data_IF_068438572983
#
_entry.id   IF_068438572983
#
_cell.length_a   1.000
_cell.length_b   1.000
_cell.length_c   1.000
_cell.angle_alpha   90.00
_cell.angle_beta   90.00
_cell.angle_gamma   90.00
#
_symmetry.space_group_name_H-M   'P 1'
#
loop_
_entity.id
_entity.type
_entity.pdbx_description
1 polymer ?
#
# COMPACT_ATOMS: atom_id res chain seq x y z
N UNK A 1 -19.15 -30.77 -11.06
CA UNK A 1 -18.67 -31.06 -9.65
C UNK A 1 -17.94 -29.49 -9.19
N UNK A 2 -18.41 -29.40 -8.11
CA UNK A 2 -18.15 -28.03 -7.47
C UNK A 2 -16.40 -28.78 -6.80
N UNK A 3 -15.48 -27.68 -7.20
CA UNK A 3 -14.43 -27.39 -6.74
C UNK A 3 -14.04 -27.73 -5.44
N UNK A 4 -13.85 -28.84 -4.18
CA UNK A 4 -13.49 -28.46 -3.34
C UNK A 4 -12.40 -27.46 -3.21
N UNK A 5 -12.80 -25.98 -2.55
CA UNK A 5 -11.47 -25.04 -1.57
C UNK A 5 -11.30 -26.00 -0.58
N UNK A 6 -10.03 -25.69 0.02
CA UNK A 6 -9.01 -26.03 1.08
C UNK A 6 -8.38 -24.79 1.68
N UNK A 7 -8.77 -24.59 3.27
CA UNK A 7 -7.43 -23.46 3.46
C UNK A 7 -5.80 -24.00 3.67
N UNK A 8 -4.99 -23.79 3.17
CA UNK A 8 -3.42 -23.84 2.78
C UNK A 8 -2.65 -22.99 3.91
N UNK A 9 -3.03 -21.60 4.80
CA UNK A 9 -2.55 -20.97 5.12
C UNK A 9 -3.09 -19.56 5.57
N UNK A 10 -1.91 -18.82 6.18
CA UNK A 10 -2.74 -17.65 6.75
C UNK A 10 -1.48 -16.63 6.32
N UNK A 11 -2.04 -15.20 5.84
CA UNK A 11 -1.15 -14.36 5.29
C UNK A 11 -1.29 -13.34 6.52
N UNK A 12 -0.55 -12.40 7.10
CA UNK A 12 -0.20 -11.47 7.88
C UNK A 12 -0.11 -9.59 7.33
N UNK A 13 0.13 -9.79 6.26
CA UNK A 13 0.20 -8.75 5.29
C UNK A 13 -0.04 -8.66 3.95
N UNK A 14 -0.45 -7.43 3.42
CA UNK A 14 -1.23 -7.26 2.16
C UNK A 14 -0.04 -7.53 1.18
N UNK A 15 1.25 -7.42 1.38
CA UNK A 15 2.68 -7.65 0.49
C UNK A 15 2.44 -9.21 0.58
N UNK A 16 2.62 -9.79 1.41
CA UNK A 16 2.76 -11.71 1.76
C UNK A 16 1.43 -12.07 0.86
N UNK A 17 0.44 -11.71 0.77
CA UNK A 17 -0.66 -12.24 0.14
C UNK A 17 -0.38 -12.15 -1.44
N UNK A 18 0.15 -10.80 -1.58
CA UNK A 18 0.36 -10.54 -3.31
C UNK A 18 1.19 -11.45 -3.47
N UNK A 19 2.37 -11.64 -3.44
CA UNK A 19 3.27 -12.57 -3.55
C UNK A 19 3.17 -14.17 -3.72
N UNK A 20 2.22 -14.59 -2.24
CA UNK A 20 1.67 -16.09 -2.89
C UNK A 20 0.89 -15.95 -3.75
N UNK A 21 -0.11 -15.19 -3.99
CA UNK A 21 -1.00 -15.29 -5.14
C UNK A 21 -0.21 -15.01 -6.80
N UNK A 22 1.20 -14.50 -6.74
CA UNK A 22 1.54 -14.37 -7.65
C UNK A 22 2.48 -15.38 -7.58
N UNK A 23 3.35 -15.61 -6.90
CA UNK A 23 3.76 -17.51 -7.10
C UNK A 23 3.15 -18.40 -7.25
N UNK A 24 1.64 -18.57 -6.45
CA UNK A 24 0.81 -19.52 -7.27
C UNK A 24 0.49 -19.72 -8.42
N UNK A 25 -0.48 -18.25 -9.05
CA UNK A 25 -0.22 -18.28 -10.33
C UNK A 25 0.56 -18.34 -11.61
N UNK A 26 1.82 -17.81 -10.93
CA UNK A 26 2.47 -18.86 -11.80
C UNK A 26 3.45 -20.18 -12.14
N UNK A 27 2.47 -20.67 -11.29
CA UNK A 27 2.51 -22.54 -10.81
C UNK A 27 1.23 -22.90 -11.42
N UNK A 28 0.27 -22.44 -12.19
CA UNK A 28 -1.10 -22.70 -12.36
C UNK A 28 -1.91 -22.81 -11.30
N UNK A 29 -1.77 -22.45 -9.88
CA UNK A 29 -2.68 -22.72 -9.00
C UNK A 29 -3.68 -21.47 -8.47
N UNK A 30 -4.98 -21.42 -8.86
CA UNK A 30 -5.56 -20.44 -8.88
C UNK A 30 -5.63 -20.51 -7.08
N UNK A 31 -5.15 -19.57 -6.79
CA UNK A 31 -5.49 -19.20 -4.66
C UNK A 31 -6.70 -18.08 -4.81
N UNK A 32 -7.58 -18.32 -4.09
CA UNK A 32 -8.56 -17.13 -3.42
C UNK A 32 -8.27 -16.66 -2.23
N UNK A 33 -7.63 -15.69 -1.72
CA UNK A 33 -7.32 -14.78 -0.47
C UNK A 33 -8.01 -13.62 -0.79
N UNK A 34 -9.34 -14.20 0.44
CA UNK A 34 -10.38 -12.93 0.77
C UNK A 34 -9.77 -11.39 1.39
N UNK A 35 -10.25 -10.45 0.46
CA UNK A 35 -9.85 -8.71 0.90
C UNK A 35 -8.80 -8.33 0.18
N UNK A 36 -8.19 -9.55 -0.32
CA UNK A 36 -6.69 -8.56 -1.74
C UNK A 36 -7.34 -8.69 -2.99
N UNK A 37 -8.66 -9.00 -3.44
CA UNK A 37 -9.49 -8.63 -4.73
C UNK A 37 -10.18 -7.04 -4.16
N UNK A 38 -10.53 -6.67 -3.55
CA UNK A 38 -11.74 -5.54 -2.92
C UNK A 38 -10.30 -4.54 -2.96
N UNK A 39 -10.44 -3.23 -3.86
CA UNK A 39 -9.82 -1.89 -4.45
C UNK A 39 -9.57 -0.96 -3.35
N UNK A 40 -10.04 -1.19 -2.01
CA UNK A 40 -10.11 -0.32 -1.10
C UNK A 40 -8.69 -0.95 -0.06
N UNK A 41 -7.08 -0.50 -0.89
CA UNK A 41 -6.01 -0.90 -1.09
C UNK A 41 -5.69 0.42 0.34
N UNK A 42 -6.51 0.89 1.02
CA UNK A 42 -6.74 2.27 1.88
C UNK A 42 -7.00 2.03 3.34
N UNK A 43 -7.88 1.21 3.23
CA UNK A 43 -8.36 0.63 4.49
C UNK A 43 -6.95 -0.69 5.29
N UNK A 44 -7.13 -1.78 4.51
CA UNK A 44 -5.56 -2.23 4.64
C UNK A 44 -4.49 -2.26 5.31
N UNK A 45 -4.34 -1.07 5.30
CA UNK A 45 -3.15 -0.50 5.97
C UNK A 45 -3.26 -0.39 7.60
N UNK A 46 -4.79 0.17 8.06
CA UNK A 46 -4.97 0.52 9.21
C UNK A 46 -5.63 -0.62 10.39
N UNK A 47 -5.26 -1.25 10.01
CA UNK A 47 -6.19 -2.54 10.50
C UNK A 47 -4.99 -3.68 10.17
N UNK A 48 -4.57 -4.72 11.35
CA UNK A 48 -4.00 -5.86 10.93
C UNK A 48 -4.80 -7.15 10.22
N UNK A 49 -3.80 -6.85 9.17
CA UNK A 49 -4.35 -7.88 7.67
C UNK A 49 -4.12 -8.98 8.08
N UNK A 50 -5.52 -9.85 8.01
CA UNK A 50 -5.36 -11.38 8.17
C UNK A 50 -6.28 -12.18 7.60
N UNK A 51 -5.38 -12.73 6.72
CA UNK A 51 -6.25 -13.67 6.10
C UNK A 51 -5.76 -14.76 5.39
N UNK A 52 -6.91 -15.71 5.18
CA UNK A 52 -6.96 -17.23 4.79
C UNK A 52 -6.57 -17.40 3.30
N UNK A 53 -5.74 -18.63 2.93
CA UNK A 53 -5.15 -18.31 1.59
C UNK A 53 -5.96 -19.60 1.13
N UNK A 54 -6.92 -19.67 0.28
CA UNK A 54 -7.76 -21.13 0.54
C UNK A 54 -7.15 -20.95 -1.86
N UNK A 55 -7.07 -22.86 -1.83
CA UNK A 55 -6.96 -23.85 -2.72
C UNK A 55 -8.02 -24.63 -3.58
N UNK A 56 -7.93 -25.06 -4.84
CA UNK A 56 -8.62 -26.48 -4.92
C UNK A 56 -7.61 -27.65 -3.71
N UNK A 57 -8.58 -28.30 -3.63
CA UNK A 57 -8.02 -29.59 -3.01
C UNK A 57 -6.72 -30.51 -3.11
N UNK A 58 -7.08 -30.49 -5.14
CA UNK A 58 -6.48 -31.25 -5.91
C UNK A 58 -4.83 -30.77 -5.65
N UNK A 59 -4.28 -29.10 -5.35
CA UNK A 59 -3.42 -28.26 -5.24
C UNK A 59 -2.90 -28.05 -4.08
N UNK A 60 -3.44 -28.32 -3.22
CA UNK A 60 -3.64 -28.04 -1.84
C UNK A 60 -2.05 -28.49 -0.98
N UNK A 61 -1.58 -29.66 -0.94
CA UNK A 61 0.00 -30.46 -0.68
C UNK A 61 1.11 -29.20 -1.47
N UNK A 62 0.99 -29.02 -3.08
CA UNK A 62 1.65 -28.18 -3.99
C UNK A 62 1.37 -26.79 -3.09
N UNK A 63 0.90 -26.17 -3.26
CA UNK A 63 0.85 -24.89 -2.64
C UNK A 63 1.13 -24.64 -1.73
N UNK A 64 0.90 -25.24 -0.38
CA UNK A 64 1.49 -25.46 1.33
C UNK A 64 3.03 -25.33 0.90
N UNK A 65 3.50 -26.47 0.14
CA UNK A 65 5.26 -26.69 0.34
C UNK A 65 5.78 -24.98 -0.96
N UNK A 66 5.03 -24.64 -1.86
CA UNK A 66 5.58 -23.38 -2.00
C UNK A 66 5.58 -22.19 -0.67
N UNK A 67 4.28 -22.38 0.06
CA UNK A 67 4.43 -21.01 1.08
C UNK A 67 4.99 -21.27 1.76
N UNK A 68 5.36 -22.56 2.17
CA UNK A 68 6.43 -22.83 3.30
C UNK A 68 7.95 -22.30 2.70
N UNK A 69 8.20 -22.69 1.86
CA UNK A 69 9.74 -22.42 0.67
C UNK A 69 9.80 -20.63 0.34
N UNK A 70 8.98 -20.27 0.53
CA UNK A 70 8.77 -18.31 0.41
C UNK A 70 9.46 -18.00 1.55
N UNK A 71 8.63 -18.71 2.62
CA UNK A 71 8.93 -18.06 3.87
C UNK A 71 10.73 -18.61 4.20
N UNK A 72 10.52 -19.54 4.24
CA UNK A 72 12.31 -20.25 4.74
C UNK A 72 13.11 -19.27 3.98
N UNK A 73 12.92 -18.98 2.59
CA UNK A 73 13.86 -17.77 2.20
C UNK A 73 13.76 -16.49 2.56
N UNK A 74 12.62 -15.96 2.92
CA UNK A 74 12.59 -14.62 3.56
C UNK A 74 13.22 -14.46 4.88
N UNK A 75 13.30 -15.63 5.63
CA UNK A 75 14.06 -15.51 6.85
C UNK A 75 15.65 -15.19 6.65
N UNK A 76 16.28 -15.84 5.31
CA UNK A 76 17.54 -15.49 4.96
C UNK A 76 18.10 -14.32 4.29
N UNK A 77 16.71 -13.67 3.88
CA UNK A 77 17.09 -12.01 3.14
C UNK A 77 17.28 -11.09 4.55
N UNK A 78 15.68 -11.42 5.05
CA UNK A 78 15.53 -10.25 6.42
C UNK A 78 17.12 -10.34 7.20
N UNK A 79 17.55 -11.43 7.12
CA UNK A 79 19.18 -11.54 8.63
C UNK A 79 20.14 -10.72 7.23
N UNK A 80 20.42 -10.31 5.77
CA UNK A 80 20.78 -9.82 5.16
C UNK A 80 21.11 -8.39 5.02
N UNK A 81 19.44 -7.88 5.22
CA UNK A 81 18.92 -6.32 4.84
C UNK A 81 19.71 -5.75 6.13
N UNK A 82 19.47 -6.56 7.71
CA UNK A 82 19.99 -5.83 8.92
C UNK A 82 21.47 -5.88 8.78
N UNK A 83 22.65 -7.19 8.53
CA UNK A 83 23.69 -6.76 8.30
C UNK A 83 24.27 -5.39 7.43
N UNK A 84 23.43 -5.57 6.33
CA UNK A 84 23.84 -4.40 5.16
C UNK A 84 23.31 -2.69 5.84
N UNK A 85 22.39 -2.81 6.66
CA UNK A 85 22.07 -1.56 7.27
C UNK A 85 23.18 -1.22 8.40
N UNK A 86 23.72 -2.61 9.23
CA UNK A 86 24.64 -2.11 10.37
C UNK A 86 26.15 -2.00 9.39
N UNK A 87 26.52 -2.42 8.43
CA UNK A 87 27.55 -1.98 7.70
C UNK A 87 27.48 -0.84 6.98
N UNK A 88 26.25 -0.28 6.83
CA UNK A 88 26.12 1.35 6.22
C UNK A 88 26.20 2.24 7.62
N UNK A 89 25.79 2.29 8.40
CA UNK A 89 26.05 2.86 9.37
C UNK A 89 27.40 2.72 9.94
N UNK A 90 28.28 1.65 10.11
CA UNK A 90 29.58 1.63 10.27
C UNK A 90 30.28 2.48 9.26
N UNK A 91 29.89 1.96 7.88
CA UNK A 91 30.89 3.18 7.40
C UNK A 91 30.30 4.06 7.22
N UNK A 92 29.25 4.69 7.68
CA UNK A 92 28.68 6.75 8.22
C UNK A 92 29.78 7.01 9.24
N UNK A 93 29.76 6.06 9.98
CA UNK A 93 30.54 6.68 11.46
C UNK A 93 32.19 6.37 11.21
N UNK A 94 32.91 5.15 10.07
CA UNK A 94 33.84 5.90 10.15
C UNK A 94 33.86 7.17 9.34
N UNK A 95 33.41 7.04 7.72
CA UNK A 95 33.19 8.22 7.49
C UNK A 95 33.36 9.73 8.01
N UNK A 96 33.05 9.98 9.57
CA UNK A 96 32.27 10.97 10.34
C UNK A 96 33.75 10.53 11.13
N UNK A 97 34.73 9.99 11.35
CA UNK A 97 35.71 10.01 12.29
C UNK A 97 36.73 10.60 11.40
N UNK A 98 36.90 10.77 10.07
CA UNK A 98 37.65 11.24 9.57
C UNK A 98 37.59 12.92 9.37
N UNK A 99 37.41 13.60 10.52
CA UNK A 99 38.40 15.00 10.47
C UNK A 99 39.24 15.19 10.86
N UNK A 100 39.84 15.64 9.23
CA UNK A 100 40.98 16.30 9.08
C UNK A 100 41.87 17.03 10.23
N UNK A 101 43.23 16.29 10.95
CA UNK A 101 44.24 17.03 11.73
C UNK A 101 44.04 18.44 11.71
N UNK A 102 43.51 19.24 12.98
CA UNK A 102 43.35 20.45 13.37
C UNK A 102 44.59 20.77 13.60
N UNK A 103 45.59 20.66 13.04
CA UNK A 103 47.03 21.10 13.27
C UNK A 103 47.91 21.79 12.35
N UNK A 104 47.04 22.17 10.87
CA UNK A 104 47.30 23.43 9.96
C UNK A 104 45.82 24.55 9.42
N UNK A 105 46.95 25.33 9.78
CA UNK A 105 46.40 26.94 9.40
C UNK A 105 45.81 27.58 10.90
N UNK A 106 46.09 27.82 12.51
CA UNK A 106 45.72 29.01 12.93
C UNK A 106 46.50 29.85 12.25
N UNK A 107 45.63 30.95 11.61
CA UNK A 107 45.71 32.29 11.35
C UNK A 107 44.46 32.96 11.96
N UNK A 108 44.83 33.79 12.49
CA UNK A 108 43.76 34.44 12.84
C UNK A 108 43.26 35.41 12.09
N UNK A 109 42.36 34.47 11.75
CA UNK A 109 41.07 35.23 10.88
C UNK A 109 40.54 36.20 11.94
N UNK A 110 40.71 37.49 11.59
CA UNK A 110 39.78 38.71 12.05
C UNK A 110 38.59 38.43 11.79
N UNK A 111 37.60 37.61 12.64
CA UNK A 111 36.28 37.37 12.00
C UNK A 111 35.33 38.61 12.76
N UNK A 112 35.42 39.53 11.72
CA UNK A 112 34.68 40.86 11.34
C UNK A 112 33.40 40.51 12.00
N UNK A 113 32.43 41.26 12.84
CA UNK A 113 31.22 41.44 12.77
C UNK A 113 30.04 40.97 11.28
N UNK A 114 31.08 41.44 10.13
CA UNK A 114 30.37 41.84 9.05
C UNK A 114 30.12 40.45 8.47
N UNK A 115 31.30 39.82 8.20
CA UNK A 115 31.33 38.00 7.78
C UNK A 115 30.45 37.50 8.95
N UNK A 116 30.13 36.94 10.40
CA UNK A 116 28.81 36.40 11.07
C UNK A 116 27.54 37.04 10.54
N UNK A 117 27.80 38.36 10.45
CA UNK A 117 26.16 38.64 9.88
C UNK A 117 25.84 37.56 8.11
N UNK A 118 26.67 38.27 7.59
CA UNK A 118 26.62 37.04 6.52
C UNK A 118 26.57 36.07 6.70
N UNK A 119 27.16 35.04 7.38
CA UNK A 119 26.82 33.80 7.37
C UNK A 119 25.25 33.16 8.04
N UNK A 120 24.98 34.33 9.07
CA UNK A 120 23.39 33.98 10.11
C UNK A 120 23.15 33.85 8.86
N UNK A 121 22.76 34.68 7.47
CA UNK A 121 21.82 35.30 6.63
C UNK A 121 22.21 33.96 5.96
N UNK A 122 23.14 33.36 4.91
CA UNK A 122 23.06 32.35 4.72
C UNK A 122 22.77 30.88 5.25
N UNK A 123 22.91 30.54 6.73
CA UNK A 123 22.42 29.97 7.61
C UNK A 123 20.90 29.84 7.39
N UNK A 124 20.31 31.26 7.86
CA UNK A 124 19.15 31.12 7.93
C UNK A 124 18.18 30.89 6.49
N UNK A 125 18.81 31.55 4.67
CA UNK A 125 18.52 30.78 3.78
C UNK A 125 18.46 29.38 3.67
N UNK A 126 19.74 28.84 4.11
CA UNK A 126 19.66 27.46 3.90
C UNK A 126 18.38 26.50 4.44
N UNK A 127 18.37 26.84 6.02
CA UNK A 127 16.87 26.40 6.53
C UNK A 127 15.84 26.13 5.65
N UNK A 128 15.18 27.51 5.45
CA UNK A 128 14.03 27.84 4.72
C UNK A 128 14.36 27.17 3.55
N UNK A 129 15.39 26.92 2.72
CA UNK A 129 15.50 25.89 1.14
C UNK A 129 14.67 24.64 2.08
N UNK A 130 15.88 23.87 2.78
CA UNK A 130 15.29 22.43 3.80
C UNK A 130 13.58 22.17 4.09
N UNK A 131 13.31 23.04 4.71
CA UNK A 131 11.90 23.33 4.99
C UNK A 131 10.74 23.19 3.65
N UNK A 132 11.03 23.70 2.65
CA UNK A 132 10.26 24.15 1.53
C UNK A 132 10.34 22.74 0.85
N UNK A 133 11.20 21.64 0.73
CA UNK A 133 11.71 20.84 -0.02
C UNK A 133 10.82 19.72 1.05
N UNK A 134 11.21 19.84 2.21
CA UNK A 134 10.33 18.81 3.46
C UNK A 134 9.03 18.71 2.77
N UNK A 135 8.09 19.95 2.80
CA UNK A 135 6.91 20.45 2.71
C UNK A 135 6.37 20.00 1.57
N UNK A 136 7.50 20.06 0.31
CA UNK A 136 6.78 19.45 -0.97
C UNK A 136 6.72 18.05 -1.46
N UNK A 137 7.95 17.64 -0.98
CA UNK A 137 7.52 16.03 -0.44
C UNK A 137 6.35 15.41 0.24
N UNK A 138 6.18 16.12 1.57
CA UNK A 138 5.24 15.63 1.99
C UNK A 138 3.87 15.69 1.16
N UNK A 139 3.70 16.80 0.38
CA UNK A 139 2.44 17.17 -0.20
C UNK A 139 2.70 15.96 -1.40
N UNK A 140 3.47 15.44 -2.24
CA UNK A 140 3.57 14.71 -3.30
C UNK A 140 3.58 13.46 -2.98
N UNK A 141 4.15 12.99 -1.80
CA UNK A 141 4.09 11.81 -1.12
C UNK A 141 2.03 11.92 -0.84
N UNK A 142 1.53 12.69 -0.57
CA UNK A 142 -0.10 12.45 0.03
C UNK A 142 -0.83 12.29 -1.53
N UNK A 143 -0.24 13.34 -2.38
CA UNK A 143 -0.89 13.49 -3.68
C UNK A 143 -1.10 12.23 -4.39
N UNK A 144 0.28 11.22 -4.80
CA UNK A 144 0.15 9.99 -5.41
C UNK A 144 -1.08 8.89 -4.71
N UNK A 145 -1.58 8.51 -3.48
CA UNK A 145 -2.62 7.81 -3.02
C UNK A 145 -3.77 8.60 -3.32
N UNK A 146 -3.59 9.52 -3.77
CA UNK A 146 -5.32 9.97 -3.40
C UNK A 146 -6.12 9.88 -5.26
N UNK A 147 -4.67 10.03 -6.33
CA UNK A 147 -5.33 9.74 -7.57
C UNK A 147 -6.23 8.23 -7.93
N UNK A 148 -5.84 7.11 -7.18
CA UNK A 148 -5.64 5.87 -7.12
C UNK A 148 -7.24 5.60 -6.66
N UNK A 149 -8.00 5.60 -5.51
CA UNK A 149 -8.98 5.61 -4.25
C UNK A 149 -10.08 5.94 -5.25
N UNK A 150 -10.13 7.18 -5.66
CA UNK A 150 -10.99 7.50 -6.14
C UNK A 150 -11.29 7.29 -7.87
N UNK A 151 -10.65 6.74 -8.65
CA UNK A 151 -10.63 6.68 -9.66
C UNK A 151 -11.42 5.21 -10.33
N UNK A 152 -11.73 4.44 -8.85
CA UNK A 152 -11.89 3.42 -8.89
C UNK A 152 -13.91 3.60 -8.60
N UNK A 153 -14.25 5.03 -7.71
CA UNK A 153 -15.23 5.34 -7.70
C UNK A 153 -16.29 5.81 -8.60
N UNK A 154 -16.15 6.17 -9.55
CA UNK A 154 -16.58 6.92 -10.53
C UNK A 154 -16.52 8.45 -10.04
N UNK A 155 -15.93 8.21 -9.13
CA UNK A 155 -15.84 9.91 -8.41
C UNK A 155 -15.27 10.85 -9.01
N UNK A 156 -14.56 11.33 -10.01
CA UNK A 156 -13.51 11.47 -10.80
C UNK A 156 -13.54 12.96 -10.32
N UNK A 157 -14.78 13.68 -10.50
CA UNK A 157 -14.82 15.23 -10.92
C UNK A 157 -14.53 15.70 -9.06
N UNK A 158 -14.97 14.59 -8.22
CA UNK A 158 -14.75 15.40 -7.09
C UNK A 158 -12.69 15.03 -6.55
N UNK A 159 -12.49 14.17 -6.92
CA UNK A 159 -10.79 14.04 -6.94
C UNK A 159 -10.37 15.23 -7.42
N UNK A 160 -10.57 15.43 -8.72
CA UNK A 160 -10.05 16.90 -9.59
C UNK A 160 -10.72 18.05 -8.70
N UNK A 161 -11.56 18.31 -8.48
CA UNK A 161 -11.79 19.51 -7.22
C UNK A 161 -11.15 19.67 -6.13
N UNK A 162 -11.26 18.47 -5.63
CA UNK A 162 -9.76 18.31 -4.11
C UNK A 162 -8.79 18.16 -4.61
N UNK A 163 -7.91 17.66 -5.59
CA UNK A 163 -6.66 17.77 -6.29
C UNK A 163 -6.22 20.12 -7.02
N UNK A 164 -7.43 20.46 -7.23
CA UNK A 164 -7.47 21.75 -7.71
C UNK A 164 -7.04 22.49 -6.80
N UNK A 165 -8.04 22.01 -5.40
CA UNK A 165 -7.98 22.98 -4.38
C UNK A 165 -6.52 22.95 -3.26
N UNK A 166 -5.94 21.67 -3.65
CA UNK A 166 -5.06 21.02 -2.81
C UNK A 166 -3.25 21.73 -3.81
N UNK A 167 -3.83 21.79 -5.36
CA UNK A 167 -2.30 22.50 -5.80
C UNK A 167 -2.86 24.20 -5.46
N UNK A 168 -3.72 24.51 -5.03
CA UNK A 168 -4.39 26.36 -4.78
C UNK A 168 -3.38 26.20 -3.83
N UNK A 169 -3.91 25.43 -2.52
CA UNK A 169 -3.22 25.49 -1.29
C UNK A 169 -1.81 25.20 -1.55
N UNK A 170 -1.15 24.71 -2.08
CA UNK A 170 0.05 24.80 -1.89
C UNK A 170 0.68 25.88 -2.79
N UNK A 171 0.05 26.73 -3.61
CA UNK A 171 0.25 28.09 -4.42
C UNK A 171 0.45 29.12 -3.35
N UNK A 172 -0.56 29.21 -2.27
CA UNK A 172 -0.25 30.18 -1.63
C UNK A 172 0.60 29.77 -0.17
N UNK A 173 0.72 28.28 -0.17
CA UNK A 173 1.99 28.19 1.05
C UNK A 173 3.42 28.49 0.03
N UNK A 174 3.79 28.24 -0.67
CA UNK A 174 4.99 28.98 -1.58
C UNK A 174 5.26 30.57 -1.54
N UNK A 175 3.96 31.12 -1.79
CA UNK A 175 3.88 32.42 -1.81
C UNK A 175 3.55 33.16 -0.08
N UNK A 176 4.23 32.39 0.87
CA UNK A 176 4.48 32.52 2.30
C UNK A 176 3.02 32.95 3.08
N UNK A 177 1.93 32.36 2.18
CA UNK A 177 0.44 32.88 3.34
C UNK A 177 -0.19 31.91 3.72
N UNK A 178 -0.42 31.86 5.16
CA UNK A 178 -0.68 30.51 5.51
C UNK A 178 -2.18 30.38 6.00
N UNK A 179 -2.96 31.15 4.70
CA UNK A 179 -4.26 30.60 4.29
C UNK A 179 -3.59 29.04 3.45
N UNK A 180 -2.56 29.26 2.50
CA UNK A 180 -2.62 27.97 1.92
C UNK A 180 -2.33 26.52 2.90
N UNK A 181 -1.97 26.46 3.95
CA UNK A 181 -2.12 25.74 4.86
C UNK A 181 -3.25 25.10 5.21
N UNK A 182 -3.99 26.18 5.55
CA UNK A 182 -5.77 26.01 6.17
C UNK A 182 -6.10 25.43 4.81
N UNK A 183 -6.49 25.93 3.26
CA UNK A 183 -6.76 25.56 2.42
C UNK A 183 -6.56 23.66 2.17
N UNK A 184 -5.42 23.37 1.88
CA UNK A 184 -4.73 22.06 1.92
C UNK A 184 -4.79 21.05 3.44
N UNK A 185 -5.28 21.51 4.81
CA UNK A 185 -5.71 20.94 5.78
C UNK A 185 -7.42 20.82 5.34
N UNK A 186 -7.81 21.79 4.92
CA UNK A 186 -9.73 21.23 4.88
C UNK A 186 -9.82 20.49 3.46
N UNK A 187 -8.87 20.73 2.13
CA UNK A 187 -9.36 19.25 1.40
C UNK A 187 -8.80 17.93 2.07
N UNK A 188 -7.66 18.00 3.02
CA UNK A 188 -7.68 16.38 3.57
C UNK A 188 -9.20 15.70 4.32
N UNK A 189 -9.41 17.05 4.99
CA UNK A 189 -10.39 16.88 5.96
C UNK A 189 -11.52 16.54 4.88
N UNK A 190 -11.89 17.20 3.90
CA UNK A 190 -13.05 16.82 3.02
C UNK A 190 -13.06 15.75 2.86
N UNK A 191 -11.69 14.99 2.43
CA UNK A 191 -11.81 13.22 1.47
C UNK A 191 -11.84 12.70 2.36
N UNK A 192 -11.00 12.57 3.71
CA UNK A 192 -11.37 11.61 4.49
C UNK A 192 -12.83 11.50 4.98
N UNK A 193 -13.79 12.66 4.98
CA UNK A 193 -14.89 12.56 5.70
C UNK A 193 -15.97 12.09 4.24
N UNK A 194 -15.45 12.44 3.13
CA UNK A 194 -16.43 12.23 2.04
C UNK A 194 -15.91 10.52 1.98
N UNK A 195 -14.75 9.87 1.94
CA UNK A 195 -14.61 8.34 2.20
C UNK A 195 -15.52 7.62 3.31
N UNK A 196 -15.54 8.21 4.08
CA UNK A 196 -15.92 7.80 5.57
C UNK A 196 -17.58 7.56 5.56
N UNK A 197 -18.07 8.49 5.20
CA UNK A 197 -19.65 8.79 4.48
C UNK A 197 -20.14 7.75 3.18
N UNK A 198 -18.87 7.55 2.28
CA UNK A 198 -19.24 6.39 1.40
C UNK A 198 -19.17 5.26 1.82
N UNK A 199 -17.97 4.78 2.59
CA UNK A 199 -18.21 3.80 3.68
C UNK A 199 -19.04 3.51 4.33
N UNK A 200 -19.61 4.19 4.88
CA UNK A 200 -21.21 4.49 6.02
C UNK A 200 -22.59 3.96 5.01
N UNK A 201 -22.53 4.59 4.16
CA UNK A 201 -23.54 4.42 2.95
C UNK A 201 -23.64 2.98 2.41
N UNK A 202 -22.11 2.42 1.92
CA UNK A 202 -22.40 1.10 1.73
C UNK A 202 -22.17 -0.07 2.66
N UNK A 203 -22.15 0.13 3.92
CA UNK A 203 -22.43 -0.45 5.07
C UNK A 203 -23.77 -0.98 5.53
N UNK A 204 -24.78 -1.20 3.90
CA UNK A 204 -25.41 -2.59 4.21
C UNK A 204 -25.10 -3.66 4.05
N UNK A 205 -25.77 -4.73 4.74
CA UNK A 205 -24.84 -5.51 5.56
C UNK A 205 -24.19 -6.45 4.66
N UNK A 206 -23.42 -6.47 4.23
CA UNK A 206 -22.59 -7.54 3.84
C UNK A 206 -22.92 -8.85 4.85
N UNK A 207 -23.11 -8.81 5.74
CA UNK A 207 -23.62 -10.12 6.83
C UNK A 207 -24.82 -10.54 6.35
N UNK A 208 -25.86 -10.04 5.33
CA UNK A 208 -26.56 -11.06 4.45
C UNK A 208 -26.81 -12.27 3.79
N UNK A 209 -25.04 -11.83 3.26
CA UNK A 209 -25.46 -12.70 2.09
C UNK A 209 -24.87 -13.83 1.99
N UNK A 210 -24.25 -14.56 3.32
CA UNK A 210 -23.30 -15.83 3.72
C UNK A 210 -24.47 -16.45 4.25
N UNK A 211 -25.79 -16.46 3.91
CA UNK A 211 -27.30 -17.64 4.41
C UNK A 211 -27.96 -17.50 3.30
N UNK A 212 -27.85 -17.43 2.07
CA UNK A 212 -28.27 -17.87 0.99
C UNK A 212 -28.15 -19.48 0.83
N UNK A 213 -29.45 -20.02 1.60
CA UNK A 213 -29.42 -21.47 1.37
C UNK A 213 -29.13 -22.26 0.16
N UNK A 214 -28.40 -23.25 0.19
CA UNK A 214 -28.09 -23.66 -1.64
C UNK A 214 -29.73 -23.78 -2.25
N UNK A 215 -29.82 -22.67 -3.17
CA UNK A 215 -31.04 -22.68 -3.98
C UNK A 215 -31.08 -24.20 -4.67
N UNK A 216 -31.73 -25.02 -4.10
CA UNK A 216 -32.02 -26.53 -4.76
C UNK A 216 -32.25 -26.59 -6.26
N UNK A 217 -31.13 -26.95 -6.79
CA UNK A 217 -31.57 -27.00 -8.56
C UNK A 217 -32.73 -27.62 -8.47
N UNK A 218 -33.66 -27.02 -9.39
CA UNK A 218 -34.76 -27.96 -10.07
C UNK A 218 -33.98 -29.09 -10.30
N UNK A 219 -34.31 -30.29 -10.02
CA UNK A 219 -34.06 -31.34 -10.02
C UNK A 219 -35.04 -31.19 -11.59
N UNK A 220 -33.96 -31.36 -12.51
CA UNK A 220 -34.39 -31.67 -13.88
C UNK A 220 -35.22 -33.15 -14.02
N UNK A 221 -36.43 -33.54 -13.74
CA UNK A 221 -37.17 -34.70 -13.91
C UNK A 221 -36.24 -35.11 -15.24
N UNK A 222 -36.16 -36.47 -15.23
CA UNK A 222 -35.18 -36.96 -16.02
C UNK A 222 -36.49 -37.40 -16.85
N UNK A 223 -36.36 -37.27 -18.10
CA UNK A 223 -37.40 -37.33 -19.15
C UNK A 223 -37.23 -38.80 -19.27
N UNK A 224 -38.06 -40.20 -18.91
CA UNK A 224 -37.61 -41.55 -19.17
C UNK A 224 -37.93 -41.44 -20.52
N UNK A 225 -36.39 -41.92 -21.72
CA UNK A 225 -35.89 -41.83 -23.10
C UNK A 225 -36.44 -43.58 -22.77
N UNK A 226 -38.14 -43.10 -23.51
CA UNK A 226 -38.43 -44.73 -23.91
C UNK A 226 -37.75 -45.22 -25.33
N UNK A 227 -37.22 -46.32 -24.90
CA UNK A 227 -36.20 -47.00 -26.00
C UNK A 227 -37.04 -47.55 -27.40
N UNK A 228 -37.08 -47.52 -28.11
CA UNK A 228 -37.32 -47.76 -29.41
C UNK A 228 -37.17 -49.06 -29.43
N UNK A 229 -38.20 -50.27 -29.74
CA UNK A 229 -38.21 -51.58 -30.09
C UNK A 229 -37.12 -52.36 -31.26
N UNK A 230 -36.35 -53.02 -31.08
CA UNK A 230 -35.55 -53.77 -32.16
C UNK A 230 -36.22 -54.53 -32.50
N UNK A 231 -36.61 -54.25 -33.93
CA UNK A 231 -37.04 -55.08 -35.08
C UNK A 231 -36.30 -56.14 -35.37
N UNK A 232 -36.40 -57.64 -35.39
CA UNK A 232 -35.79 -58.51 -35.67
C UNK A 232 -35.83 -58.82 -36.91
N UNK A 233 -34.90 -58.29 -37.67
CA UNK A 233 -34.29 -59.66 -38.74
C UNK A 233 -33.54 -60.63 -38.67
#
# INVERSE_FOLDING_TARGET
>A
MSAQTVSVGHCYSIVEATMIRSLLGARGIEAIIPGLGSGSFTLAYTSAFTSQVLVSREHAEEAAALILQLREGQSEDELQVDAREEALEAAQQAAAAEEPPAEALAAPQEDTAEEREAQDEVALAAMGARRRQIAVTLVAATLVPFGLGHAVNRAFGRALMLAGLQVLGLWYVMAGHRVGLVLSFLALLADLFGGAMLARGHGAPLAAGAARPPQALPVAKAVSAKAPPLERR
#
